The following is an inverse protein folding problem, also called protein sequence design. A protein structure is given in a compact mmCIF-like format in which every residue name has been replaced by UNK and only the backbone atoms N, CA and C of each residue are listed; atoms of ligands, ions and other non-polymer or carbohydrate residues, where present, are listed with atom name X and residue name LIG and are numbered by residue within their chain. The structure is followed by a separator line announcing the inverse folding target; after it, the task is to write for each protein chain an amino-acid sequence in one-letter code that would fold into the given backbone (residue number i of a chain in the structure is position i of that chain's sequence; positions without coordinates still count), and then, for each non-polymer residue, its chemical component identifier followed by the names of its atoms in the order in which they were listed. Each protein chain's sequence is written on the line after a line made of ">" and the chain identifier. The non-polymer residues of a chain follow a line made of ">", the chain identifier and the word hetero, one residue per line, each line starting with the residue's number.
data_IF_043314860671
#
_entry.id   IF_043314860671
#
_cell.length_a   1.000
_cell.length_b   1.000
_cell.length_c   1.000
_cell.angle_alpha   90.00
_cell.angle_beta   90.00
_cell.angle_gamma   90.00
#
_symmetry.space_group_name_H-M   'P 1'
#
loop_
_entity.id
_entity.type
_entity.pdbx_description
1 polymer ?
#
# COMPACT_ATOMS: atom_id res chain seq x y z
N UNK A 1 -26.97 -22.86 -66.58
CA UNK A 1 -27.06 -21.37 -65.61
C UNK A 1 -25.75 -22.92 -64.79
N UNK A 2 -24.69 -21.47 -64.69
CA UNK A 2 -23.68 -21.71 -63.79
C UNK A 2 -23.56 -20.94 -62.87
N UNK A 3 -23.49 -20.88 -61.56
CA UNK A 3 -23.40 -20.39 -60.28
C UNK A 3 -21.95 -19.63 -60.34
N UNK A 4 -22.10 -18.17 -59.86
CA UNK A 4 -21.31 -17.45 -59.84
C UNK A 4 -20.51 -17.26 -58.81
N UNK A 5 -18.74 -17.80 -58.76
CA UNK A 5 -18.39 -17.79 -57.83
C UNK A 5 -17.77 -16.73 -57.34
N UNK A 6 -18.43 -16.42 -55.48
CA UNK A 6 -17.96 -15.63 -54.88
C UNK A 6 -16.46 -15.50 -54.22
N UNK A 7 -16.20 -14.26 -54.44
CA UNK A 7 -14.92 -14.16 -54.71
C UNK A 7 -14.37 -13.73 -52.93
N UNK A 8 -13.82 -14.16 -52.19
CA UNK A 8 -13.60 -14.32 -51.12
C UNK A 8 -12.71 -12.79 -50.43
N UNK A 9 -13.40 -12.06 -49.43
CA UNK A 9 -13.10 -10.14 -49.01
C UNK A 9 -11.19 -10.75 -49.13
N UNK A 10 -10.14 -10.12 -49.50
CA UNK A 10 -9.15 -9.66 -49.23
C UNK A 10 -8.36 -9.23 -47.50
N UNK A 11 -8.31 -10.16 -46.78
CA UNK A 11 -8.14 -10.22 -45.64
C UNK A 11 -7.41 -8.63 -45.34
N UNK A 12 -7.64 -7.56 -44.69
CA UNK A 12 -7.20 -6.62 -44.84
C UNK A 12 -5.87 -6.58 -43.78
N UNK A 13 -4.53 -7.18 -43.78
CA UNK A 13 -3.34 -6.55 -42.68
C UNK A 13 -3.19 -7.31 -41.62
N UNK A 14 -2.43 -8.49 -42.13
CA UNK A 14 -1.70 -8.80 -40.88
C UNK A 14 -0.57 -7.83 -40.34
N UNK A 15 -1.24 -6.83 -39.66
CA UNK A 15 -0.44 -6.01 -39.17
C UNK A 15 0.29 -6.31 -37.62
N UNK A 16 1.67 -6.77 -38.58
CA UNK A 16 2.96 -7.19 -37.97
C UNK A 16 2.33 -6.73 -36.49
N UNK A 17 2.49 -7.78 -35.61
CA UNK A 17 1.81 -7.58 -33.93
C UNK A 17 4.09 -6.57 -33.82
N UNK A 18 4.23 -5.38 -33.73
CA UNK A 18 4.96 -4.34 -34.07
C UNK A 18 5.56 -4.76 -32.03
N UNK A 19 6.67 -5.33 -32.35
CA UNK A 19 7.43 -5.74 -31.05
C UNK A 19 7.74 -4.29 -30.44
N UNK A 20 6.51 -4.22 -29.05
CA UNK A 20 6.60 -3.22 -27.69
C UNK A 20 7.92 -3.46 -27.42
N UNK A 21 8.76 -2.79 -27.92
CA UNK A 21 10.09 -2.90 -27.20
C UNK A 21 9.83 -2.19 -25.82
N UNK A 22 9.74 -2.89 -25.02
CA UNK A 22 9.50 -2.68 -22.99
C UNK A 22 10.46 -1.24 -23.44
N UNK A 23 9.78 -0.31 -23.09
CA UNK A 23 10.94 1.28 -22.77
C UNK A 23 11.69 0.76 -21.31
N UNK A 24 12.38 1.62 -21.11
CA UNK A 24 13.23 1.46 -19.60
C UNK A 24 12.34 1.64 -18.63
N UNK A 25 12.03 0.47 -17.67
CA UNK A 25 11.32 0.42 -16.55
C UNK A 25 11.81 1.74 -15.71
N UNK A 26 10.24 2.64 -15.37
CA UNK A 26 10.63 3.96 -15.14
C UNK A 26 11.11 3.96 -13.66
N UNK A 27 12.32 4.88 -13.06
CA UNK A 27 12.72 4.57 -12.21
C UNK A 27 11.71 4.91 -10.69
N UNK A 28 11.72 4.52 -9.51
CA UNK A 28 11.29 4.22 -8.14
C UNK A 28 10.68 5.88 -8.44
N UNK A 29 9.74 6.12 -8.40
CA UNK A 29 9.52 7.40 -7.37
C UNK A 29 9.51 7.41 -5.78
N UNK A 30 10.65 8.93 -4.91
CA UNK A 30 10.65 9.34 -3.64
C UNK A 30 9.50 8.65 -2.98
N UNK A 31 8.33 9.18 -3.41
CA UNK A 31 6.90 8.99 -2.52
C UNK A 31 7.09 7.41 -1.59
N UNK A 32 7.49 6.32 -2.77
CA UNK A 32 7.36 4.88 -2.30
C UNK A 32 8.23 4.64 -0.99
N UNK A 33 10.10 5.31 -1.23
CA UNK A 33 10.39 5.40 0.15
C UNK A 33 10.15 5.93 1.14
N UNK A 34 9.55 7.02 0.91
CA UNK A 34 9.05 8.33 1.79
C UNK A 34 7.68 7.64 2.78
N UNK A 35 6.52 7.05 1.92
CA UNK A 35 5.74 6.50 2.56
C UNK A 35 5.74 5.23 3.53
N UNK A 36 7.36 4.20 3.22
CA UNK A 36 7.55 2.76 3.51
C UNK A 36 8.29 3.71 5.16
N UNK A 37 8.97 4.81 5.09
CA UNK A 37 9.22 5.00 6.27
C UNK A 37 8.26 5.36 7.10
N UNK A 38 7.66 6.52 6.80
CA UNK A 38 6.37 6.71 7.75
C UNK A 38 5.18 5.69 8.28
N UNK A 39 5.50 4.27 7.25
CA UNK A 39 4.66 3.42 7.84
C UNK A 39 5.55 2.34 8.90
N UNK A 40 6.36 2.84 8.57
CA UNK A 40 7.94 1.93 9.37
C UNK A 40 8.45 2.47 10.84
N UNK A 41 8.11 3.99 10.72
CA UNK A 41 8.15 4.40 12.18
C UNK A 41 7.08 4.15 12.79
N UNK A 42 5.67 4.46 12.14
CA UNK A 42 4.93 4.00 13.00
C UNK A 42 4.55 2.60 13.78
N UNK A 43 5.07 1.55 12.91
CA UNK A 43 5.16 0.38 13.48
C UNK A 43 5.98 0.29 14.13
N UNK A 44 7.37 0.62 14.30
CA UNK A 44 7.97 0.78 15.48
C UNK A 44 7.53 1.80 16.87
N UNK A 45 7.32 2.60 16.37
CA UNK A 45 6.69 3.79 17.68
C UNK A 45 5.66 2.94 18.51
N UNK A 46 4.52 2.18 17.88
CA UNK A 46 3.34 1.46 18.28
C UNK A 46 4.11 -0.07 19.05
N UNK A 47 5.20 -0.68 18.81
CA UNK A 47 5.79 -1.39 19.30
C UNK A 47 6.77 -0.81 20.79
N UNK A 48 7.00 0.62 20.66
CA UNK A 48 7.82 1.32 21.68
C UNK A 48 7.18 1.32 22.82
N UNK A 49 5.59 1.72 22.64
CA UNK A 49 4.15 2.17 23.49
C UNK A 49 3.64 0.76 23.96
N UNK A 50 4.20 -0.32 23.28
CA UNK A 50 3.02 -1.21 23.65
C UNK A 50 4.36 -2.41 24.72
N UNK A 51 5.38 -1.84 24.50
CA UNK A 51 6.34 -3.04 24.97
C UNK A 51 6.35 -3.04 26.47
N UNK A 52 6.32 -2.25 27.64
CA UNK A 52 6.44 -1.94 29.11
C UNK A 52 5.40 -2.93 30.00
N UNK A 53 4.14 -2.62 28.13
CA UNK A 53 2.77 -3.45 29.20
C UNK A 53 3.09 -5.33 29.60
N UNK A 54 4.04 -5.63 28.06
CA UNK A 54 4.14 -7.28 28.21
C UNK A 54 5.22 -7.90 29.06
N UNK A 55 5.78 -6.62 29.26
CA UNK A 55 7.23 -7.16 30.25
C UNK A 55 6.80 -7.56 32.15
N UNK A 56 6.28 -9.26 31.91
CA UNK A 56 5.38 -9.50 33.05
C UNK A 56 4.31 -10.03 33.38
N UNK A 57 3.55 -9.96 31.91
CA UNK A 57 2.38 -10.92 31.68
C UNK A 57 3.00 -12.17 31.34
N UNK A 58 1.92 -13.10 31.78
CA UNK A 58 2.16 -14.77 31.61
C UNK A 58 1.71 -15.29 30.57
N UNK A 59 1.35 -14.00 29.55
CA UNK A 59 1.28 -14.44 28.49
C UNK A 59 2.32 -13.84 27.25
N UNK A 60 3.02 -13.41 28.00
CA UNK A 60 4.23 -12.56 27.11
C UNK A 60 5.02 -13.70 26.21
N UNK A 61 4.79 -14.82 26.52
CA UNK A 61 5.21 -15.59 24.99
C UNK A 61 4.26 -15.81 23.81
N UNK A 62 2.99 -15.47 24.09
CA UNK A 62 1.82 -15.44 22.75
C UNK A 62 1.91 -14.17 22.35
N UNK A 63 2.12 -12.89 23.00
CA UNK A 63 2.11 -11.77 22.36
C UNK A 63 3.12 -11.33 21.53
N UNK A 64 4.38 -11.88 22.08
CA UNK A 64 5.52 -11.75 21.52
C UNK A 64 5.40 -12.63 20.06
N UNK A 65 4.86 -13.81 20.11
CA UNK A 65 5.05 -14.33 18.59
C UNK A 65 3.89 -13.87 17.55
N UNK A 66 2.93 -12.58 18.27
CA UNK A 66 2.00 -12.35 17.56
C UNK A 66 2.50 -11.16 16.63
N UNK A 67 3.52 -10.31 18.08
CA UNK A 67 4.30 -9.24 17.50
C UNK A 67 5.19 -9.35 16.23
N UNK A 68 5.95 -10.79 16.47
CA UNK A 68 6.94 -11.16 15.48
C UNK A 68 5.96 -11.53 14.10
N UNK A 69 4.91 -12.37 14.43
CA UNK A 69 3.84 -12.65 13.24
C UNK A 69 3.55 -11.39 12.19
N UNK A 70 3.02 -10.51 12.85
CA UNK A 70 2.67 -8.94 12.17
C UNK A 70 3.47 -8.21 11.49
N UNK A 71 4.89 -8.21 12.87
CA UNK A 71 6.07 -7.73 11.72
C UNK A 71 6.03 -8.39 10.55
N UNK A 72 6.76 -9.64 10.10
CA UNK A 72 6.71 -10.74 9.33
C UNK A 72 5.86 -9.98 7.75
N UNK A 73 4.63 -10.02 8.27
CA UNK A 73 3.59 -9.44 7.59
C UNK A 73 3.48 -8.28 7.18
N UNK A 74 3.87 -7.71 8.20
CA UNK A 74 4.38 -6.37 7.37
C UNK A 74 5.32 -5.83 6.88
N UNK A 75 6.35 -6.61 7.05
CA UNK A 75 7.80 -6.61 6.21
C UNK A 75 7.56 -6.99 4.78
N UNK A 76 6.74 -8.48 4.90
CA UNK A 76 6.60 -8.85 3.92
C UNK A 76 5.57 -8.00 2.72
N UNK A 77 4.86 -6.85 3.22
CA UNK A 77 3.93 -6.20 2.42
C UNK A 77 4.59 -4.68 1.88
N UNK A 78 5.09 -4.01 2.79
CA UNK A 78 6.23 -3.22 2.48
C UNK A 78 7.27 -3.11 1.29
N UNK A 79 7.50 -4.72 1.51
CA UNK A 79 8.36 -5.36 -0.03
C UNK A 79 7.58 -5.66 -1.02
N UNK A 80 6.39 -5.88 -0.90
CA UNK A 80 5.68 -5.76 -2.15
C UNK A 80 4.98 -4.38 -3.16
N UNK A 81 5.26 -3.82 -1.98
CA UNK A 81 4.58 -2.34 -2.46
C UNK A 81 6.49 -1.79 -2.94
N UNK A 82 7.79 -2.21 -2.50
CA UNK A 82 8.33 -1.63 -2.65
C UNK A 82 9.20 -2.36 -4.34
N UNK A 83 8.15 -3.48 -4.31
CA UNK A 83 8.59 -4.26 -5.74
C UNK A 83 7.56 -3.96 -6.76
N UNK A 84 6.53 -3.04 -6.17
CA UNK A 84 5.69 -2.38 -7.25
C UNK A 84 4.45 -3.11 -7.47
N UNK A 85 4.23 -3.83 -6.55
CA UNK A 85 2.83 -4.75 -6.72
C UNK A 85 1.55 -3.44 -5.98
N UNK A 86 0.85 -3.45 -7.60
CA UNK A 86 -0.24 -2.02 -7.37
C UNK A 86 -1.27 -3.18 -6.49
N UNK A 87 -1.86 -3.91 -6.00
CA UNK A 87 -3.10 -4.63 -5.27
C UNK A 87 -2.40 -4.38 -3.69
N UNK A 88 -1.20 -4.53 -3.25
CA UNK A 88 -0.57 -4.21 -2.37
C UNK A 88 -0.46 -2.79 -1.88
N UNK A 89 -0.11 -1.94 -2.70
CA UNK A 89 -0.19 -0.39 -2.99
C UNK A 89 -1.62 0.27 -2.73
N UNK A 90 -2.50 -0.29 -3.74
CA UNK A 90 -4.47 -0.39 -3.34
C UNK A 90 -4.69 -0.33 -1.92
N UNK A 91 -4.27 -1.68 -1.41
CA UNK A 91 -4.62 -1.86 0.28
C UNK A 91 -3.90 -0.89 1.31
N UNK A 92 -2.59 -0.90 0.84
CA UNK A 92 -2.18 -0.33 2.07
C UNK A 92 -2.70 1.24 1.86
N UNK A 93 -2.89 2.00 0.66
CA UNK A 93 -3.40 3.21 0.49
C UNK A 93 -4.86 3.13 1.27
N UNK A 94 -5.83 2.07 1.01
CA UNK A 94 -6.90 1.78 1.84
C UNK A 94 -6.95 1.96 3.34
N UNK A 95 -5.94 0.81 4.08
CA UNK A 95 -5.63 0.41 5.40
C UNK A 95 -5.04 1.84 5.85
N UNK A 96 -3.90 2.40 5.29
CA UNK A 96 -3.66 3.75 6.12
C UNK A 96 -4.60 4.84 6.00
N UNK A 97 -5.59 5.37 4.99
CA UNK A 97 -6.72 6.06 4.90
C UNK A 97 -7.39 5.63 6.15
N UNK A 98 -8.40 4.76 6.31
CA UNK A 98 -9.22 4.36 7.11
C UNK A 98 -8.71 4.16 8.46
N UNK A 99 -7.75 3.35 9.08
CA UNK A 99 -6.88 3.75 10.31
C UNK A 99 -6.65 5.17 10.63
N UNK A 100 -5.76 6.34 9.49
CA UNK A 100 -5.33 7.09 9.77
C UNK A 100 -6.76 8.07 9.92
N UNK A 101 -7.95 8.12 9.27
CA UNK A 101 -9.05 8.76 9.53
C UNK A 101 -9.78 7.95 10.60
N UNK A 102 -10.17 6.89 11.53
CA UNK A 102 -10.34 6.15 12.07
C UNK A 102 -9.70 6.79 13.72
N UNK A 103 -8.32 6.79 13.74
CA UNK A 103 -7.67 7.45 14.71
C UNK A 103 -7.65 8.96 14.76
N UNK A 104 -7.51 9.74 13.65
CA UNK A 104 -7.83 11.28 14.00
C UNK A 104 -9.49 11.33 14.18
N UNK A 105 -10.37 11.16 14.16
CA UNK A 105 -11.73 10.67 14.40
C UNK A 105 -11.98 10.71 15.87
N UNK A 106 -11.47 9.16 16.20
CA UNK A 106 -11.62 8.66 17.47
C UNK A 106 -11.23 9.75 18.66
N UNK A 107 -9.67 9.93 18.36
CA UNK A 107 -9.49 10.50 19.06
C UNK A 107 -10.17 12.11 19.27
N UNK A 108 -10.22 12.65 18.42
CA UNK A 108 -10.90 14.21 18.92
C UNK A 108 -12.29 13.65 19.57
N UNK A 109 -13.14 12.76 18.91
CA UNK A 109 -14.49 12.17 19.62
C UNK A 109 -14.50 11.85 21.29
N UNK A 110 -12.73 11.36 21.45
CA UNK A 110 -13.05 11.00 22.45
C UNK A 110 -12.55 11.98 23.79
N UNK A 111 -11.58 13.11 23.16
CA UNK A 111 -11.23 14.57 23.76
C UNK A 111 -12.46 15.16 24.61
N UNK A 112 -13.50 15.26 23.00
CA UNK A 112 -14.69 15.79 23.48
C UNK A 112 -15.47 15.03 24.44
N UNK A 113 -15.69 13.92 24.18
CA UNK A 113 -16.43 13.13 25.02
C UNK A 113 -16.00 13.37 26.64
N UNK A 114 -14.89 13.63 26.93
CA UNK A 114 -14.13 13.46 27.94
C UNK A 114 -14.36 14.72 29.04
N UNK A 115 -14.64 14.92 30.82
CA UNK A 115 -14.82 16.23 31.59
C UNK A 115 -13.41 16.66 31.43
N UNK A 116 -12.86 17.76 31.35
CA UNK A 116 -12.01 18.57 31.55
C UNK A 116 -10.50 17.90 32.48
N UNK A 117 -11.00 18.07 33.68
CA UNK A 117 -9.92 17.28 34.58
C UNK A 117 -9.14 16.02 34.18
N UNK A 118 -9.74 14.77 32.79
CA UNK A 118 -9.19 13.89 32.63
C UNK A 118 -8.68 14.35 31.18
N UNK A 119 -8.65 15.51 30.38
CA UNK A 119 -7.78 15.95 29.46
C UNK A 119 -6.42 16.37 29.39
N UNK A 120 -5.42 15.06 29.24
CA UNK A 120 -4.11 15.67 28.70
C UNK A 120 -4.34 15.99 27.45
N UNK A 121 -3.71 17.39 26.93
CA UNK A 121 -3.24 17.61 25.87
C UNK A 121 -2.28 16.80 25.13
N UNK A 122 -1.96 15.63 25.45
CA UNK A 122 -0.96 14.75 24.63
C UNK A 122 -2.03 13.38 24.19
N UNK A 123 -3.33 13.28 25.03
CA UNK A 123 -3.93 12.22 24.83
C UNK A 123 -4.96 12.57 23.38
N UNK A 124 -4.19 13.65 22.93
CA UNK A 124 -4.75 14.12 21.86
C UNK A 124 -4.20 14.38 20.53
N UNK A 125 -3.04 15.21 20.94
CA UNK A 125 -2.24 15.46 20.08
C UNK A 125 -1.63 14.45 19.20
N UNK A 126 -0.76 13.29 20.04
CA UNK A 126 -0.43 12.18 19.90
C UNK A 126 -0.94 11.28 18.66
N UNK A 127 -1.82 11.04 19.25
CA UNK A 127 -3.08 10.04 18.29
C UNK A 127 -3.35 11.23 16.55
N UNK A 128 -3.56 12.52 17.04
CA UNK A 128 -3.45 13.49 15.80
C UNK A 128 -2.60 13.33 14.62
N UNK A 129 -1.48 13.22 14.93
CA UNK A 129 -0.40 13.51 14.25
C UNK A 129 0.20 11.99 13.68
N UNK A 130 -0.32 10.87 14.95
CA UNK A 130 -0.14 9.13 14.10
C UNK A 130 -1.09 9.45 12.81
N UNK A 131 -3.10 9.42 12.75
CA UNK A 131 -3.35 9.26 11.92
C UNK A 131 -2.99 10.18 10.76
N UNK A 132 -2.76 11.59 11.03
CA UNK A 132 -2.43 12.54 10.16
C UNK A 132 -0.90 11.69 9.13
N UNK A 133 -0.05 11.07 10.19
CA UNK A 133 1.38 10.55 9.45
C UNK A 133 0.84 9.32 8.45
N UNK A 134 -0.21 8.73 8.93
CA UNK A 134 -0.79 7.47 8.16
C UNK A 134 -1.66 8.37 6.71
N UNK A 135 -2.29 9.31 7.49
CA UNK A 135 -3.22 9.95 5.93
C UNK A 135 -1.89 10.10 5.29
N UNK A 136 -0.55 10.73 5.71
CA UNK A 136 0.42 11.83 4.53
C UNK A 136 1.18 10.37 4.14
N UNK A 137 0.91 9.00 4.23
CA UNK A 137 1.47 8.06 3.55
C UNK A 137 0.64 7.67 2.44
N UNK A 138 -0.46 7.53 3.02
CA UNK A 138 -1.50 7.21 1.79
C UNK A 138 -1.51 7.76 0.43
N UNK A 139 -1.80 9.79 1.37
CA UNK A 139 -1.28 10.13 0.01
C UNK A 139 -0.23 10.31 -0.75
N UNK A 140 0.75 10.18 -0.33
CA UNK A 140 2.20 9.89 -0.87
C UNK A 140 1.81 8.78 -1.93
N UNK A 141 1.36 7.58 -1.42
CA UNK A 141 0.93 6.60 -2.15
C UNK A 141 0.24 6.51 -3.70
N UNK A 142 -1.14 6.97 -3.33
CA UNK A 142 -2.15 7.68 -4.05
C UNK A 142 -1.78 8.88 -5.48
N UNK A 143 0.05 9.14 -5.39
CA UNK A 143 0.02 9.99 -6.65
C UNK A 143 0.42 9.28 -7.98
N UNK A 144 0.45 10.05 -8.86
CA UNK A 144 0.55 9.43 -10.39
C UNK A 144 1.42 8.49 -10.55
N UNK A 145 2.49 9.26 -9.96
CA UNK A 145 4.01 8.72 -10.67
C UNK A 145 3.98 7.94 -9.81
N UNK A 146 3.38 7.45 -8.55
CA UNK A 146 3.47 5.80 -8.06
C UNK A 146 2.53 5.11 -9.20
N UNK A 147 1.74 5.28 -9.31
CA UNK A 147 0.42 4.53 -10.05
C UNK A 147 1.33 3.96 -11.50
N UNK A 148 1.98 4.77 -12.07
CA UNK A 148 2.64 5.09 -13.61
C UNK A 148 3.95 3.95 -13.33
N UNK A 149 4.65 4.22 -11.97
CA UNK A 149 5.54 3.23 -11.92
C UNK A 149 5.57 2.11 -11.46
N UNK A 150 4.47 1.88 -10.50
CA UNK A 150 3.57 0.69 -10.61
C UNK A 150 3.15 -0.52 -11.72
N UNK A 151 2.57 0.29 -12.77
CA UNK A 151 1.75 0.20 -13.49
C UNK A 151 3.20 -0.71 -14.84
N UNK A 152 4.32 -0.27 -14.85
CA UNK A 152 5.31 -0.47 -15.42
C UNK A 152 6.05 -1.44 -15.09
N UNK A 153 6.14 -1.59 -13.72
CA UNK A 153 6.72 -2.66 -12.85
C UNK A 153 6.27 -3.78 -13.38
N UNK A 154 4.88 -3.76 -12.80
CA UNK A 154 3.67 -4.87 -13.30
C UNK A 154 3.69 -5.52 -14.65
N UNK A 155 3.60 -4.69 -15.02
CA UNK A 155 4.22 -4.91 -17.12
C UNK A 155 4.87 -5.83 -17.61
N UNK A 156 6.02 -5.27 -17.17
CA UNK A 156 7.45 -5.78 -17.08
C UNK A 156 7.67 -7.08 -16.98
N UNK A 157 6.85 -7.52 -15.91
CA UNK A 157 6.92 -9.13 -14.93
C UNK A 157 5.84 -10.02 -15.38
N UNK A 158 4.80 -9.50 -16.30
CA UNK A 158 3.77 -10.38 -16.87
C UNK A 158 4.50 -10.97 -18.11
N UNK A 159 4.86 -12.56 -18.25
CA UNK A 159 5.07 -13.11 -19.27
C UNK A 159 4.18 -12.36 -20.55
N UNK A 160 4.64 -12.60 -22.15
CA UNK A 160 3.52 -12.56 -23.08
C UNK A 160 2.69 -13.44 -23.26
N UNK A 161 1.38 -12.96 -23.09
CA UNK A 161 -0.20 -13.93 -23.46
C UNK A 161 0.24 -14.53 -24.65
N UNK A 162 1.49 -15.97 -24.72
CA UNK A 162 1.41 -16.56 -25.77
C UNK A 162 2.56 -17.50 -25.98
N UNK A 163 3.35 -17.76 -24.53
CA UNK A 163 4.25 -19.00 -24.94
C UNK A 163 3.91 -20.18 -24.06
N UNK A 164 2.65 -20.80 -24.36
CA UNK A 164 2.47 -21.58 -24.01
C UNK A 164 2.41 -22.88 -25.47
#
# INVERSE_FOLDING_TARGET
>A
MSPKSEEPPAHPGSAEPRARTAGPVPRRPWQVPAALTIIGLFWVGSMTVGMPDMIGDEDFGTQLAYMIGWTAVLALWMWRIWAGGPMAIRQMVTLATGFGALIMVGSVLVTVGLPDEYRDPLDVVVPVLVGGALLAAALLLRRPAVAEWARGRYGARRPPAGSQ
#
